data_IF_391118339747
#
_entry.id   IF_391118339747
#
_cell.length_a   1.000
_cell.length_b   1.000
_cell.length_c   1.000
_cell.angle_alpha   90.00
_cell.angle_beta   90.00
_cell.angle_gamma   90.00
#
_symmetry.space_group_name_H-M   'P 1'
#
loop_
_entity.id
_entity.type
_entity.pdbx_description
1 polymer ?
#
# COMPACT_ATOMS: atom_id res chain seq x y z
N UNK A 1 -13.66 -13.20 -12.64
CA UNK A 1 -12.65 -12.26 -12.91
C UNK A 1 -10.99 -12.26 -12.41
N UNK A 2 -10.43 -11.99 -13.25
CA UNK A 2 -8.83 -11.70 -12.75
C UNK A 2 -8.51 -10.73 -11.55
N UNK A 3 -8.20 -11.52 -10.29
CA UNK A 3 -7.59 -10.85 -9.34
C UNK A 3 -6.85 -9.92 -9.52
N UNK A 4 -6.59 -8.30 -9.10
CA UNK A 4 -5.56 -8.00 -8.80
C UNK A 4 -4.26 -7.89 -8.43
N UNK A 5 -2.86 -7.99 -8.94
CA UNK A 5 -1.56 -8.00 -8.56
C UNK A 5 -0.60 -7.36 -7.59
N UNK A 6 -1.78 -6.29 -7.47
CA UNK A 6 -0.53 -5.07 -6.79
C UNK A 6 -2.54 -4.10 -6.70
N UNK A 7 -1.91 -3.50 -5.52
CA UNK A 7 -2.83 -2.25 -4.77
C UNK A 7 -2.11 -1.12 -4.39
N UNK A 8 -2.42 0.20 -4.81
CA UNK A 8 -1.84 1.48 -4.21
C UNK A 8 -0.97 1.67 -5.73
N UNK A 9 -0.05 2.83 -5.73
CA UNK A 9 0.64 3.43 -6.99
C UNK A 9 1.58 3.35 -6.56
N UNK A 10 2.20 3.26 -8.76
CA UNK A 10 3.83 2.66 -8.75
C UNK A 10 4.91 4.14 -8.14
N UNK A 11 6.14 3.27 -7.78
CA UNK A 11 6.80 4.55 -7.06
C UNK A 11 7.11 5.45 -8.18
N UNK A 12 7.18 6.47 -7.69
CA UNK A 12 6.97 7.45 -8.49
C UNK A 12 7.44 9.08 -7.76
N UNK A 13 8.33 9.87 -8.50
CA UNK A 13 8.43 11.59 -7.41
C UNK A 13 7.09 11.71 -7.74
N UNK A 14 6.17 12.28 -6.36
CA UNK A 14 4.92 13.42 -6.44
C UNK A 14 5.25 14.52 -5.64
N UNK A 15 4.69 15.85 -5.69
CA UNK A 15 4.89 16.93 -5.95
C UNK A 15 4.64 17.56 -4.37
N UNK A 16 4.29 16.44 -3.21
CA UNK A 16 3.98 17.00 -1.95
C UNK A 16 4.76 16.21 -0.93
N UNK A 17 5.97 16.69 -0.08
CA UNK A 17 6.24 15.96 1.08
C UNK A 17 5.14 16.34 2.34
N UNK A 18 4.21 15.43 2.63
CA UNK A 18 3.47 15.82 3.71
C UNK A 18 3.49 15.93 5.55
N UNK A 19 2.87 16.42 5.97
CA UNK A 19 3.12 16.31 7.52
C UNK A 19 3.42 14.81 8.02
N UNK A 20 4.29 14.86 9.22
CA UNK A 20 4.23 13.81 9.82
C UNK A 20 3.01 12.86 10.27
N UNK A 21 1.75 13.26 9.43
CA UNK A 21 0.29 12.49 10.25
C UNK A 21 0.19 11.28 9.60
N UNK A 22 -0.75 10.35 10.31
CA UNK A 22 -1.06 9.43 9.23
C UNK A 22 -1.92 9.50 8.51
N UNK A 23 -1.83 8.55 7.31
CA UNK A 23 -2.15 8.78 6.41
C UNK A 23 -3.35 7.65 6.31
N UNK A 24 -4.79 7.44 6.49
CA UNK A 24 -4.72 6.02 5.93
C UNK A 24 -5.94 6.35 4.30
N UNK A 25 -5.51 5.49 3.58
CA UNK A 25 -6.31 5.62 2.31
C UNK A 25 -7.74 4.88 2.14
N UNK A 26 -8.44 4.93 2.79
CA UNK A 26 -9.47 3.92 3.06
C UNK A 26 -10.00 3.72 1.33
N UNK A 27 -10.32 4.46 0.45
CA UNK A 27 -11.02 4.60 -0.65
C UNK A 27 -9.78 3.28 -1.62
N UNK A 28 -8.54 3.37 -1.35
CA UNK A 28 -7.34 2.16 -1.75
C UNK A 28 -7.70 0.40 -1.50
N UNK A 29 -8.53 -0.11 -1.71
CA UNK A 29 -8.91 -1.31 -0.94
C UNK A 29 -8.65 -2.09 -1.75
N UNK A 30 -8.22 -3.47 -1.08
CA UNK A 30 -7.56 -4.51 -1.71
C UNK A 30 -9.35 -5.27 -2.22
N UNK A 31 -8.87 -5.55 -3.75
CA UNK A 31 -10.27 -6.09 -4.64
C UNK A 31 -10.66 -7.79 -4.27
N UNK A 32 -9.60 -8.30 -4.01
CA UNK A 32 -9.74 -9.49 -3.43
C UNK A 32 -8.98 -9.86 -2.64
N UNK A 33 -9.00 -11.31 -1.23
CA UNK A 33 -8.29 -12.27 -0.83
C UNK A 33 -6.96 -12.34 -1.20
N UNK A 34 -5.80 -12.31 -1.05
CA UNK A 34 -4.61 -12.41 -1.44
C UNK A 34 -3.65 -12.53 -0.17
N UNK A 35 -2.71 -12.04 -0.67
CA UNK A 35 -0.90 -11.86 0.49
C UNK A 35 -0.49 -10.94 0.25
N UNK A 36 0.20 -9.80 0.63
CA UNK A 36 1.59 -9.09 0.07
C UNK A 36 2.65 -9.65 0.45
N UNK A 37 3.14 -9.69 -0.53
CA UNK A 37 4.40 -10.32 -0.86
C UNK A 37 5.76 -9.46 -0.65
N UNK A 38 5.43 -7.82 -1.18
CA UNK A 38 6.54 -6.67 -1.27
C UNK A 38 5.48 -5.55 -1.17
N UNK A 39 6.30 -5.05 -0.82
CA UNK A 39 5.83 -3.44 -0.39
C UNK A 39 7.39 -2.49 -1.65
N UNK A 40 6.42 -2.03 -2.67
CA UNK A 40 7.31 -0.75 -3.06
C UNK A 40 7.21 0.79 -3.29
N UNK A 41 8.14 1.40 -2.67
CA UNK A 41 7.93 2.96 -2.24
C UNK A 41 9.03 3.93 -2.94
N UNK A 42 8.41 5.09 -3.01
CA UNK A 42 9.23 6.14 -3.24
C UNK A 42 9.56 6.95 -2.20
N UNK A 43 10.82 7.46 -2.12
CA UNK A 43 11.51 8.26 -0.98
C UNK A 43 11.94 9.76 -1.53
N UNK A 44 11.70 10.68 -1.34
CA UNK A 44 12.40 12.30 -1.80
C UNK A 44 13.40 12.61 -0.66
N UNK A 45 13.53 11.89 0.38
CA UNK A 45 14.35 12.96 1.54
C UNK A 45 15.34 11.83 2.38
N UNK A 46 16.55 12.91 2.17
CA UNK A 46 17.80 11.87 2.96
C UNK A 46 17.56 12.25 4.72
N UNK A 47 16.51 12.20 4.66
CA UNK A 47 16.39 12.52 6.72
C UNK A 47 16.37 10.50 6.96
N UNK A 48 17.00 10.44 7.61
CA UNK A 48 17.16 9.01 8.75
C UNK A 48 15.84 8.95 8.92
N UNK A 49 14.70 8.57 8.36
CA UNK A 49 13.30 8.22 9.49
C UNK A 49 13.13 7.24 9.09
N UNK A 50 11.76 6.63 9.25
CA UNK A 50 11.18 5.57 8.99
C UNK A 50 9.85 6.30 9.06
N UNK A 51 9.19 5.11 7.79
CA UNK A 51 7.58 5.40 7.44
C UNK A 51 7.33 3.96 7.94
N UNK A 52 6.29 3.76 7.99
CA UNK A 52 5.44 2.45 8.39
C UNK A 52 4.29 2.08 7.33
N UNK A 53 4.86 1.27 6.13
CA UNK A 53 3.50 0.96 6.06
C UNK A 53 2.49 -0.14 6.38
N UNK A 54 1.17 0.29 6.30
CA UNK A 54 0.12 -0.41 7.21
C UNK A 54 -0.95 -1.15 6.31
N UNK A 55 -1.15 -1.95 6.67
CA UNK A 55 -2.98 -2.47 6.32
C UNK A 55 -4.30 -2.18 7.05
N UNK A 56 -4.98 -1.85 7.07
CA UNK A 56 -5.99 -1.51 7.85
C UNK A 56 -7.39 -2.69 7.51
N UNK A 57 -8.27 -3.38 8.17
CA UNK A 57 -9.37 -4.13 8.04
C UNK A 57 -10.77 -3.53 8.60
N UNK A 58 -11.79 -3.32 7.39
CA UNK A 58 -12.91 -3.06 7.86
C UNK A 58 -13.75 -3.70 8.89
N UNK A 59 -13.86 -3.37 10.42
CA UNK A 59 -14.67 -4.46 11.31
C UNK A 59 -15.82 -3.41 11.72
N UNK A 60 -16.51 -2.39 10.75
CA UNK A 60 -17.29 -1.71 10.90
C UNK A 60 -17.51 -0.89 10.02
N UNK A 61 -18.53 -0.18 9.93
CA UNK A 61 -18.47 1.20 8.82
C UNK A 61 -17.97 1.83 8.81
N UNK A 62 -17.37 2.37 10.28
CA UNK A 62 -16.45 3.49 10.38
C UNK A 62 -15.10 2.67 11.11
N UNK A 63 -15.31 1.37 11.74
CA UNK A 63 -14.09 0.87 12.34
C UNK A 63 -13.09 0.37 12.08
N UNK A 64 -12.08 0.08 12.14
CA UNK A 64 -10.53 -0.48 11.14
C UNK A 64 -9.69 -0.83 12.41
N UNK A 65 -9.08 -2.12 12.03
CA UNK A 65 -8.40 -2.74 12.36
C UNK A 65 -6.97 -2.52 11.95
N UNK A 66 -5.88 -2.17 12.73
CA UNK A 66 -4.68 -2.57 12.43
C UNK A 66 -4.45 -4.12 12.24
N UNK A 67 -4.15 -4.32 10.71
CA UNK A 67 -3.45 -6.41 10.41
C UNK A 67 -2.24 -6.30 10.41
N UNK A 68 -1.17 -4.89 10.05
CA UNK A 68 -0.36 -4.85 9.97
C UNK A 68 0.49 -3.97 9.67
N UNK A 69 1.84 -3.72 10.08
CA UNK A 69 2.70 -2.51 10.32
C UNK A 69 4.18 -3.09 9.82
N UNK A 70 4.52 -2.60 8.16
CA UNK A 70 6.27 -2.90 8.18
C UNK A 70 6.60 -1.72 8.04
N UNK A 71 7.71 -1.49 8.74
CA UNK A 71 8.55 -0.26 9.24
C UNK A 71 9.64 -0.62 7.96
N UNK A 72 9.57 0.66 7.38
CA UNK A 72 10.61 1.31 6.29
C UNK A 72 11.41 2.19 6.54
N UNK A 73 12.87 2.02 6.23
CA UNK A 73 13.58 2.90 6.71
C UNK A 73 14.03 3.72 5.18
N UNK A 74 14.48 5.16 5.14
CA UNK A 74 14.90 6.14 4.22
C UNK A 74 16.29 5.75 4.12
N UNK A 75 17.30 5.58 3.55
CA UNK A 75 18.50 5.21 3.60
C UNK A 75 18.95 6.37 2.59
N UNK A 76 18.41 6.90 1.42
CA UNK A 76 18.37 7.75 0.99
C UNK A 76 17.40 8.22 -0.57
N UNK A 77 17.08 8.96 -1.18
CA UNK A 77 16.02 9.26 -2.32
C UNK A 77 16.20 8.04 -3.48
N UNK A 78 15.20 8.04 -4.07
CA UNK A 78 14.35 7.09 -5.19
C UNK A 78 13.49 6.06 -4.71
N UNK A 79 13.40 5.23 -5.55
CA UNK A 79 12.76 3.43 -5.51
C UNK A 79 13.11 3.15 -4.81
N UNK A 80 12.69 2.34 -3.28
CA UNK A 80 12.98 1.34 -3.06
C UNK A 80 11.93 0.19 -2.89
N UNK A 81 12.30 -1.08 -2.71
CA UNK A 81 11.10 -1.78 -2.38
C UNK A 81 12.09 -2.94 -0.77
N UNK A 82 10.55 -3.19 -0.34
CA UNK A 82 10.87 -4.78 0.34
C UNK A 82 10.47 -6.05 0.45
N UNK A 83 11.13 -7.12 0.25
CA UNK A 83 10.17 -8.53 0.33
C UNK A 83 9.73 -8.73 1.81
N UNK A 84 8.92 -9.21 1.67
CA UNK A 84 8.50 -9.71 3.18
C UNK A 84 8.84 -11.44 3.53
N UNK A 85 9.29 -11.36 4.45
CA UNK A 85 9.40 -12.39 5.44
C UNK A 85 8.61 -13.36 5.15
N UNK A 86 7.71 -12.74 5.93
CA UNK A 86 5.93 -13.31 6.51
C UNK A 86 5.44 -12.65 5.63
N UNK A 87 4.44 -12.80 4.24
CA UNK A 87 3.63 -11.91 3.72
C UNK A 87 2.18 -11.80 4.62
N UNK A 88 1.97 -10.97 4.47
CA UNK A 88 0.71 -10.36 5.03
C UNK A 88 -0.77 -11.14 4.63
N UNK A 89 -1.70 -11.84 5.13
CA UNK A 89 -3.16 -11.85 4.73
C UNK A 89 -3.94 -10.90 4.59
N UNK A 90 -4.48 -10.56 3.35
CA UNK A 90 -5.61 -9.32 3.05
C UNK A 90 -6.68 -9.82 2.79
N UNK A 91 -7.97 -8.95 3.02
CA UNK A 91 -8.75 -9.31 2.87
C UNK A 91 -9.76 -8.35 1.74
N UNK A 92 -10.82 -8.87 0.98
CA UNK A 92 -11.29 -8.07 0.08
C UNK A 92 -11.90 -7.05 0.75
N UNK A 93 -11.34 -5.71 0.38
CA UNK A 93 -12.00 -4.26 1.52
C UNK A 93 -10.96 -3.99 2.98
N UNK A 94 -9.72 -4.63 2.80
CA UNK A 94 -8.76 -3.94 3.70
C UNK A 94 -8.36 -2.81 2.68
N UNK A 95 -7.49 -2.11 3.37
CA UNK A 95 -6.99 -0.81 2.71
C UNK A 95 -5.25 -0.46 3.34
N UNK A 96 -4.57 0.48 2.73
CA UNK A 96 -3.22 0.60 2.95
C UNK A 96 -3.17 1.89 3.29
N UNK A 97 -2.17 1.89 4.64
CA UNK A 97 -2.21 3.19 5.42
C UNK A 97 -0.94 3.79 5.90
N UNK A 98 -0.50 4.91 5.56
CA UNK A 98 0.79 5.10 5.84
C UNK A 98 1.14 6.47 7.54
N UNK A 99 2.06 6.35 7.99
CA UNK A 99 2.30 6.62 9.31
C UNK A 99 3.98 6.67 9.34
N UNK A 100 4.32 7.67 10.06
CA UNK A 100 5.45 8.18 10.38
C UNK A 100 6.35 8.39 11.81
N UNK A 101 7.06 7.82 12.22
CA UNK A 101 8.11 7.97 13.50
C UNK A 101 8.08 9.07 14.37
N UNK A 102 7.64 9.49 15.47
CA UNK A 102 7.02 10.13 15.98
C UNK A 102 8.60 11.93 15.72
N UNK A 103 9.44 11.07 15.53
CA UNK A 103 10.58 12.37 15.44
C UNK A 103 11.17 12.86 14.35
N UNK A 104 10.22 12.23 13.09
CA UNK A 104 9.62 12.66 11.87
C UNK A 104 10.00 13.73 11.81
N UNK A 105 10.18 14.53 10.97
CA UNK A 105 10.27 15.93 10.63
C UNK A 105 9.07 16.54 9.24
N UNK A 106 8.32 15.39 8.93
CA UNK A 106 7.84 15.20 7.69
C UNK A 106 7.53 13.82 7.12
N UNK A 107 6.34 14.02 6.62
CA UNK A 107 6.31 12.61 5.67
C UNK A 107 7.38 12.32 4.55
N UNK A 108 7.96 11.54 4.66
CA UNK A 108 8.88 11.34 3.63
C UNK A 108 8.52 10.27 2.47
N UNK A 109 7.62 9.83 2.55
CA UNK A 109 6.96 9.04 0.84
C UNK A 109 6.27 10.36 0.42
N UNK A 110 6.08 10.65 -0.71
CA UNK A 110 5.20 12.05 -1.29
C UNK A 110 4.15 11.69 -2.16
N UNK A 111 3.55 12.50 -2.27
CA UNK A 111 1.94 12.30 -2.46
C UNK A 111 1.12 13.12 -3.03
N UNK A 112 0.33 12.88 -3.92
CA UNK A 112 -0.71 14.28 -4.80
C UNK A 112 -2.00 13.77 -4.67
N UNK A 113 -2.88 14.95 -4.17
CA UNK A 113 -3.80 15.48 -4.07
C UNK A 113 -4.61 16.12 -4.97
N UNK A 114 -5.72 15.99 -4.99
CA UNK A 114 -6.86 16.53 -6.44
C UNK A 114 -6.94 17.90 -6.99
N UNK A 115 -6.14 18.70 -6.33
CA UNK A 115 -6.15 20.52 -6.68
C UNK A 115 -4.76 20.15 -6.76
N UNK A 116 -3.84 19.43 -7.44
CA UNK A 116 -2.23 20.05 -7.95
C UNK A 116 -1.95 19.51 -9.17
N UNK A 117 -3.58 18.70 -10.25
CA UNK A 117 -3.50 18.33 -11.65
C UNK A 117 -2.59 17.48 -11.79
N UNK A 118 -1.48 16.89 -10.96
CA UNK A 118 -0.13 15.91 -11.77
C UNK A 118 -0.94 14.25 -11.40
N UNK A 119 -1.69 14.27 -10.82
CA UNK A 119 -2.58 12.84 -11.18
C UNK A 119 -4.20 12.71 -10.88
N UNK A 120 -4.39 12.17 -12.52
CA UNK A 120 -6.06 12.47 -12.33
C UNK A 120 -6.83 11.49 -11.42
N UNK A 121 -8.09 12.46 -11.15
CA UNK A 121 -8.77 11.98 -10.00
C UNK A 121 -9.14 10.64 -9.96
N UNK A 122 -9.42 10.03 -10.91
CA UNK A 122 -9.58 8.56 -11.17
C UNK A 122 -8.51 7.57 -10.18
N UNK A 123 -7.31 8.04 -10.01
CA UNK A 123 -5.89 7.54 -9.23
C UNK A 123 -5.89 8.19 -7.99
N UNK A 124 -7.22 8.83 -7.37
CA UNK A 124 -6.94 9.40 -6.11
C UNK A 124 -7.67 8.38 -5.33
N UNK A 125 -7.30 8.22 -4.30
CA UNK A 125 -7.90 7.64 -2.81
C UNK A 125 -8.52 8.66 -2.16
N UNK A 126 -9.84 7.96 -1.57
CA UNK A 126 -10.34 8.75 -0.14
C UNK A 126 -9.56 8.56 1.15
N UNK A 127 -8.61 9.67 1.40
CA UNK A 127 -7.65 9.60 2.30
C UNK A 127 -8.29 10.34 3.48
N UNK A 128 -8.21 9.88 4.71
CA UNK A 128 -8.29 10.29 6.28
C UNK A 128 -6.96 10.74 6.93
N UNK A 129 -6.58 11.63 7.28
CA UNK A 129 -5.32 12.31 8.31
C UNK A 129 -5.82 12.24 9.35
N UNK A 130 -5.03 11.46 10.47
CA UNK A 130 -4.70 11.58 11.49
C UNK A 130 -3.22 12.00 12.29
N UNK A 131 -3.47 13.07 13.27
CA UNK A 131 -2.89 13.66 14.08
C UNK A 131 -1.96 12.63 15.15
N UNK A 132 -1.32 12.05 14.31
CA UNK A 132 -1.38 10.62 14.80
C UNK A 132 0.33 10.10 14.33
N UNK A 133 1.08 9.37 15.62
CA UNK A 133 2.38 8.81 14.96
C UNK A 133 2.46 7.42 14.98
N UNK A 134 3.62 6.91 15.07
CA UNK A 134 3.86 5.12 15.58
C UNK A 134 3.62 4.92 16.85
N UNK A 135 3.59 5.72 17.79
CA UNK A 135 3.47 5.57 18.78
C UNK A 135 2.01 5.18 19.13
N UNK A 136 1.32 5.51 18.43
CA UNK A 136 -0.28 5.51 18.44
C UNK A 136 -0.86 4.49 18.05
N UNK A 137 0.13 3.41 17.43
CA UNK A 137 -0.42 2.41 15.98
C UNK A 137 0.22 1.25 16.34
N UNK A 138 -0.82 0.14 17.09
CA UNK A 138 0.11 -1.13 17.41
C UNK A 138 -0.86 -2.25 16.56
N UNK A 139 -0.82 -3.31 16.06
CA UNK A 139 -1.26 -4.26 15.57
C UNK A 139 -2.33 -5.07 16.45
N UNK A 140 -3.47 -4.60 15.89
CA UNK A 140 -4.45 -5.25 16.63
C UNK A 140 -5.39 -3.98 17.33
N UNK A 141 -5.14 -2.81 17.22
CA UNK A 141 -5.34 -1.41 17.98
C UNK A 141 -6.61 -1.77 16.57
N UNK A 142 -7.53 -1.32 16.96
CA UNK A 142 -9.41 -0.75 16.51
C UNK A 142 -9.12 0.69 16.54
N UNK A 143 -9.31 1.47 15.40
CA UNK A 143 -9.63 2.85 15.17
C UNK A 143 -11.18 3.23 14.98
N UNK A 144 -11.38 4.21 15.48
CA UNK A 144 -13.23 4.87 14.90
C UNK A 144 -12.51 5.79 13.99
N UNK A 145 -12.82 5.85 13.05
CA UNK A 145 -13.26 7.20 12.08
C UNK A 145 -14.08 7.64 11.63
N UNK A 146 -14.92 8.02 12.50
CA UNK A 146 -16.35 8.08 12.82
C UNK A 146 -16.00 10.14 12.88
N UNK A 147 -16.58 10.48 12.16
CA UNK A 147 -16.70 12.35 12.51
C UNK A 147 -15.09 13.06 11.38
N UNK A 148 -14.30 12.03 10.86
CA UNK A 148 -13.21 12.60 10.33
C UNK A 148 -13.34 13.17 9.31
N UNK A 149 -12.89 13.92 8.48
CA UNK A 149 -13.17 14.21 7.09
C UNK A 149 -12.00 13.70 6.13
N UNK A 150 -12.28 13.32 4.69
CA UNK A 150 -11.70 12.57 3.57
C UNK A 150 -11.14 13.84 2.76
N UNK A 151 -10.10 13.56 2.33
CA UNK A 151 -9.76 14.25 1.10
C UNK A 151 -9.23 13.50 0.23
N UNK A 152 -9.10 14.13 -1.43
CA UNK A 152 -8.36 12.92 -2.36
C UNK A 152 -6.75 13.19 -2.62
N UNK A 153 -6.64 11.94 -2.18
CA UNK A 153 -4.68 11.56 -2.21
C UNK A 153 -4.05 10.39 -3.10
N UNK A 154 -3.29 10.41 -3.38
CA UNK A 154 -2.89 9.18 -3.50
C UNK A 154 -0.74 9.12 -3.56
N UNK A 155 -0.39 8.19 -2.83
CA UNK A 155 0.87 8.30 -2.54
C UNK A 155 1.58 6.90 -3.06
N UNK A 156 3.35 7.45 -3.41
CA UNK A 156 3.98 6.57 -4.20
C UNK A 156 4.51 5.17 -2.89
N UNK A 157 3.38 4.67 -3.12
CA UNK A 157 3.43 3.17 -2.53
C UNK A 157 2.50 2.10 -3.16
N UNK A 158 3.01 0.99 -2.77
CA UNK A 158 2.10 -0.12 -3.85
C UNK A 158 2.79 -1.21 -3.34
N UNK A 159 1.51 -2.13 -2.54
CA UNK A 159 1.95 -3.52 -2.36
C UNK A 159 1.59 -4.59 -3.38
N UNK A 160 2.67 -5.63 -3.26
CA UNK A 160 2.85 -6.24 -4.41
C UNK A 160 2.01 -7.37 -3.98
N UNK A 161 1.33 -8.18 -4.33
CA UNK A 161 0.33 -9.21 -3.94
C UNK A 161 0.91 -10.67 -4.95
N UNK A 162 0.79 -11.95 -4.23
CA UNK A 162 1.07 -13.07 -4.26
C UNK A 162 0.73 -13.16 -6.03
N UNK A 163 1.90 -14.01 -6.15
CA UNK A 163 1.30 -14.38 -7.81
C UNK A 163 2.44 -12.79 -9.20
N UNK A 164 2.78 -11.80 -8.27
CA UNK A 164 3.74 -11.29 -8.97
C UNK A 164 4.90 -11.34 -9.42
N UNK A 165 5.69 -11.35 -10.48
CA UNK A 165 6.85 -12.27 -11.18
C UNK A 165 6.48 -13.59 -10.83
N UNK A 166 5.83 -14.79 -11.20
CA UNK A 166 5.95 -15.88 -11.61
C UNK A 166 5.94 -15.79 -12.92
N UNK A 167 6.40 -16.51 -13.45
CA UNK A 167 5.98 -16.99 -15.10
C UNK A 167 5.05 -17.87 -15.10
N UNK A 168 3.83 -17.01 -15.85
CA UNK A 168 2.74 -18.16 -16.10
C UNK A 168 3.65 -19.55 -16.03
N UNK A 169 2.65 -20.52 -15.83
CA UNK A 169 3.25 -22.08 -16.21
C UNK A 169 2.84 -22.29 -17.57
N UNK A 170 3.37 -22.18 -18.49
CA UNK A 170 3.44 -23.11 -19.55
C UNK A 170 2.55 -23.94 -19.76
N UNK A 171 1.30 -24.13 -20.26
CA UNK A 171 0.99 -25.78 -20.31
C UNK A 171 1.59 -25.94 -20.84
N UNK A 172 2.06 -27.40 -20.15
CA UNK A 172 2.91 -28.39 -21.11
C UNK A 172 2.20 -29.03 -22.08
N UNK A 173 2.99 -28.87 -23.50
CA UNK A 173 1.98 -29.27 -25.07
C UNK A 173 1.67 -30.30 -24.37
N UNK A 174 0.07 -30.71 -24.67
CA UNK A 174 -0.57 -31.80 -24.65
C UNK A 174 -0.02 -33.10 -25.32
N UNK A 175 0.57 -33.88 -25.15
CA UNK A 175 1.64 -34.95 -25.88
C UNK A 175 0.66 -35.00 -27.48
N UNK A 176 1.62 -34.98 -28.17
CA UNK A 176 1.86 -35.46 -29.46
C UNK A 176 0.64 -36.82 -29.90
N UNK A 177 0.08 -36.80 -31.12
CA UNK A 177 -0.92 -37.62 -30.85
C UNK A 177 -0.22 -39.36 -31.16
N UNK A 178 -1.06 -40.62 -31.06
CA UNK A 178 -0.64 -41.52 -31.26
C UNK A 178 0.25 -41.70 -32.53
N UNK A 179 1.24 -42.24 -33.53
CA UNK A 179 1.12 -42.70 -34.91
C UNK A 179 0.41 -43.47 -35.51
N UNK A 180 0.15 -42.85 -36.79
CA UNK A 180 -1.17 -43.87 -37.35
C UNK A 180 0.10 -44.71 -38.03
N UNK A 181 -0.32 -45.69 -37.48
CA UNK A 181 0.64 -47.04 -38.25
C UNK A 181 -0.41 -46.93 -39.74
N UNK A 182 0.06 -47.20 -41.20
CA UNK A 182 -0.62 -47.83 -42.32
C UNK A 182 -0.01 -49.37 -42.19
#
# INVERSE_FOLDING_TARGET
>A
GTCATSVGREPSDLPYHGDKWAHLMTGNTFPCDSKIESWEYYIDDNSLTSAYLTTWRPVAKSRFTLISSTRVVATRPGNHSVILTQQIDVKQGDFIGIHYEHKAKGGIIPFSRGNDDVVPDNQLFDTVILPRDDSDFHVGNTIDLSGWSTIKATFAVIARLEGYGKPIPTPAPTGSPPPINK
#
